data_IF_533406178038
#
_entry.id   IF_533406178038
#
_cell.length_a   1.000
_cell.length_b   1.000
_cell.length_c   1.000
_cell.angle_alpha   90.00
_cell.angle_beta   90.00
_cell.angle_gamma   90.00
#
_symmetry.space_group_name_H-M   'P 1'
#
loop_
_entity.id
_entity.type
_entity.pdbx_description
1 polymer ?
#
# COMPACT_ATOMS: atom_id res chain seq x y z
N UNK A 1 -54.18 11.28 42.14
CA UNK A 1 -53.54 12.59 41.19
C UNK A 1 -52.13 11.26 40.96
N UNK A 2 -52.06 10.40 40.02
CA UNK A 2 -50.84 9.42 40.22
C UNK A 2 -50.75 8.66 38.46
N UNK A 3 -51.45 9.18 37.80
CA UNK A 3 -51.97 8.55 36.28
C UNK A 3 -50.74 9.47 35.41
N UNK A 4 -50.19 10.43 35.39
CA UNK A 4 -49.57 11.16 34.32
C UNK A 4 -47.96 10.81 34.45
N UNK A 5 -47.34 10.71 35.79
CA UNK A 5 -46.10 10.07 35.48
C UNK A 5 -45.64 8.94 34.88
N UNK A 6 -46.34 8.13 34.61
CA UNK A 6 -45.98 6.72 34.46
C UNK A 6 -45.85 6.76 33.22
N UNK A 7 -46.86 8.15 32.17
CA UNK A 7 -46.78 7.92 30.79
C UNK A 7 -45.86 8.79 30.20
N UNK A 8 -44.50 9.06 30.90
CA UNK A 8 -43.48 10.34 30.68
C UNK A 8 -42.26 8.82 30.95
N UNK A 9 -42.78 7.95 31.31
CA UNK A 9 -41.54 7.13 31.60
C UNK A 9 -41.63 5.63 29.92
N UNK A 10 -42.94 6.22 29.36
CA UNK A 10 -42.39 4.97 28.87
C UNK A 10 -42.28 5.57 27.52
N UNK A 11 -41.65 6.45 27.28
CA UNK A 11 -41.91 6.97 25.62
C UNK A 11 -40.36 7.19 25.42
N UNK A 12 -39.36 6.57 26.26
CA UNK A 12 -37.62 7.30 25.74
C UNK A 12 -36.94 5.60 26.13
N UNK A 13 -37.66 4.69 25.52
CA UNK A 13 -37.36 3.87 24.89
C UNK A 13 -37.07 3.06 23.55
N UNK A 14 -37.52 3.67 22.26
CA UNK A 14 -37.47 3.56 21.57
C UNK A 14 -36.64 3.90 20.49
N UNK A 15 -35.44 4.07 21.00
CA UNK A 15 -33.96 3.99 20.26
C UNK A 15 -33.74 2.68 19.52
N UNK A 16 -34.52 2.34 17.90
CA UNK A 16 -34.13 1.63 17.18
C UNK A 16 -33.16 1.56 16.22
N UNK A 17 -32.23 1.41 17.15
CA UNK A 17 -30.91 1.21 16.39
C UNK A 17 -31.19 0.03 15.14
N UNK A 18 -31.41 0.27 14.12
CA UNK A 18 -31.56 -0.51 13.00
C UNK A 18 -30.23 -1.03 13.22
N UNK A 19 -30.02 -1.83 13.48
CA UNK A 19 -28.73 -2.42 13.38
C UNK A 19 -27.81 -3.10 11.38
N UNK A 20 -27.12 -1.93 11.37
CA UNK A 20 -26.71 -2.39 9.65
C UNK A 20 -26.00 -3.76 10.44
N UNK A 21 -26.37 -4.57 9.79
CA UNK A 21 -25.59 -5.87 9.27
C UNK A 21 -24.31 -5.36 8.70
N UNK A 22 -23.48 -5.06 9.09
CA UNK A 22 -22.39 -4.95 8.61
C UNK A 22 -21.24 -6.11 7.68
N UNK A 23 -21.78 -7.23 8.17
CA UNK A 23 -20.91 -8.12 7.86
C UNK A 23 -21.48 -9.20 7.94
N UNK A 24 -21.73 -9.33 6.10
CA UNK A 24 -22.53 -10.75 5.68
C UNK A 24 -21.86 -10.88 4.45
N UNK A 25 -20.37 -11.18 4.67
CA UNK A 25 -19.80 -11.39 3.62
C UNK A 25 -19.71 -13.00 3.32
N UNK A 26 -20.41 -13.69 2.23
CA UNK A 26 -20.30 -14.91 2.23
C UNK A 26 -18.47 -15.20 2.17
N UNK A 27 -18.57 -16.66 2.27
CA UNK A 27 -16.81 -16.65 2.56
C UNK A 27 -16.33 -17.11 1.40
N UNK A 28 -17.23 -17.22 0.09
CA UNK A 28 -16.60 -17.72 -1.27
C UNK A 28 -16.05 -16.36 -1.36
N UNK A 29 -16.99 -14.88 -1.60
CA UNK A 29 -16.48 -13.78 -1.94
C UNK A 29 -15.48 -12.84 -1.32
N UNK A 30 -15.28 -13.32 0.12
CA UNK A 30 -14.36 -12.92 0.65
C UNK A 30 -12.81 -13.83 0.31
N UNK A 31 -13.06 -15.15 -0.09
CA UNK A 31 -11.78 -15.57 -0.95
C UNK A 31 -11.49 -14.91 -1.94
N UNK A 32 -12.52 -14.60 -3.41
CA UNK A 32 -12.12 -14.78 -4.53
C UNK A 32 -11.46 -12.85 -4.42
N UNK A 33 -12.14 -12.17 -3.54
CA UNK A 33 -11.75 -10.72 -3.05
C UNK A 33 -9.89 -10.75 -2.68
N UNK A 34 -10.16 -11.19 -2.17
CA UNK A 34 -8.41 -11.47 -1.61
C UNK A 34 -7.58 -12.14 -2.76
N UNK A 35 -8.11 -13.20 -3.37
CA UNK A 35 -7.39 -13.84 -4.47
C UNK A 35 -6.93 -12.42 -5.77
N UNK A 36 -8.17 -11.46 -6.11
CA UNK A 36 -8.06 -10.65 -6.75
C UNK A 36 -6.81 -10.21 -6.57
N UNK A 37 -6.82 -9.30 -5.54
CA UNK A 37 -6.37 -8.33 -4.43
C UNK A 37 -4.77 -8.48 -4.30
N UNK A 38 -4.61 -10.43 -4.25
CA UNK A 38 -3.44 -10.44 -3.76
C UNK A 38 -2.47 -10.95 -5.83
N UNK A 39 -3.40 -11.17 -6.64
CA UNK A 39 -3.02 -11.14 -8.35
C UNK A 39 -2.69 -9.47 -8.66
N UNK A 40 -3.19 -8.36 -8.21
CA UNK A 40 -3.02 -7.18 -8.38
C UNK A 40 -2.15 -6.57 -7.82
N UNK A 41 -1.86 -7.01 -6.60
CA UNK A 41 -0.37 -6.63 -5.81
C UNK A 41 0.78 -7.40 -6.49
N UNK A 42 0.50 -8.63 -6.97
CA UNK A 42 2.01 -9.17 -7.54
C UNK A 42 2.16 -8.88 -8.64
N UNK A 43 0.96 -8.67 -9.58
CA UNK A 43 1.55 -7.33 -10.41
C UNK A 43 1.90 -6.35 -10.66
N UNK A 44 1.44 -5.60 -9.68
CA UNK A 44 1.99 -4.41 -9.37
C UNK A 44 3.50 -4.40 -8.93
N UNK A 45 4.06 -5.60 -7.96
CA UNK A 45 5.65 -5.95 -7.83
C UNK A 45 6.12 -6.23 -8.75
N UNK A 46 6.03 -7.43 -10.06
CA UNK A 46 6.18 -7.54 -10.73
C UNK A 46 7.65 -6.22 -12.12
N UNK A 47 6.43 -5.42 -12.22
CA UNK A 47 6.17 -4.52 -12.48
C UNK A 47 6.93 -3.13 -11.72
N UNK A 48 7.08 -2.76 -10.50
CA UNK A 48 7.86 -2.30 -9.71
C UNK A 48 9.38 -2.88 -9.55
N UNK A 49 9.49 -4.36 -9.60
CA UNK A 49 10.72 -4.65 -9.03
C UNK A 49 11.85 -4.15 -10.10
N UNK A 50 11.62 -4.23 -11.34
CA UNK A 50 12.42 -4.12 -12.54
C UNK A 50 13.08 -2.38 -12.43
N UNK A 51 12.32 -1.14 -12.11
CA UNK A 51 11.99 0.26 -11.89
C UNK A 51 12.98 -0.08 -10.32
N UNK A 52 12.44 -0.41 -9.42
CA UNK A 52 13.35 -0.25 -7.86
C UNK A 52 14.98 -0.93 -7.94
N UNK A 53 15.14 -1.44 -9.31
CA UNK A 53 16.20 -2.57 -9.40
C UNK A 53 17.07 -1.28 -9.89
N UNK A 54 16.60 -0.95 -11.34
CA UNK A 54 17.05 0.21 -12.13
C UNK A 54 17.79 1.60 -11.00
N UNK A 55 16.74 2.26 -10.59
CA UNK A 55 17.24 2.95 -9.47
C UNK A 55 18.53 2.55 -8.95
N UNK A 56 18.20 1.44 -8.26
CA UNK A 56 19.06 1.13 -6.73
C UNK A 56 20.67 1.15 -8.03
N UNK A 57 20.91 0.42 -9.31
CA UNK A 57 22.04 0.31 -9.85
C UNK A 57 22.72 1.96 -10.46
N UNK A 58 21.83 2.66 -10.62
CA UNK A 58 21.82 3.93 -11.15
C UNK A 58 22.62 4.59 -9.63
N UNK A 59 22.64 4.56 -8.57
CA UNK A 59 23.43 4.69 -7.70
C UNK A 59 24.01 4.03 -7.21
N UNK A 60 24.60 2.84 -7.56
CA UNK A 60 25.86 1.89 -7.57
C UNK A 60 27.63 2.50 -8.52
N UNK A 61 28.15 2.37 -7.42
CA UNK A 61 29.94 2.50 -8.11
C UNK A 61 30.13 1.22 -9.13
N UNK A 62 30.46 1.08 -10.24
CA UNK A 62 30.94 0.23 -11.39
C UNK A 62 31.03 -0.95 -10.58
N UNK A 63 31.91 -1.10 -9.56
CA UNK A 63 32.46 -2.37 -8.90
C UNK A 63 31.18 -3.23 -8.46
N UNK A 64 30.19 -2.37 -8.03
CA UNK A 64 28.93 -2.60 -6.73
C UNK A 64 28.00 -3.78 -7.94
N UNK A 65 28.05 -2.84 -9.45
CA UNK A 65 26.99 -4.16 -10.32
C UNK A 65 27.52 -5.23 -10.69
N UNK A 66 27.96 -5.63 -10.50
CA UNK A 66 29.02 -7.04 -11.10
C UNK A 66 29.53 -7.64 -9.68
N UNK A 67 29.34 -7.23 -8.84
CA UNK A 67 29.56 -8.41 -7.60
C UNK A 67 28.55 -9.56 -6.69
N UNK A 68 29.09 -11.14 -6.89
CA UNK A 68 28.06 -11.75 -6.04
C UNK A 68 28.60 -11.50 -4.77
N UNK A 69 27.50 -12.27 -3.52
CA UNK A 69 25.80 -11.85 -4.09
C UNK A 69 25.50 -10.46 -4.58
N UNK A 70 24.22 -10.46 -5.18
CA UNK A 70 23.89 -9.30 -5.90
C UNK A 70 23.12 -8.61 -4.92
N UNK A 71 23.99 -7.27 -4.48
CA UNK A 71 24.01 -5.79 -3.63
C UNK A 71 22.09 -4.98 -3.97
N UNK A 72 21.11 -5.26 -3.12
CA UNK A 72 20.18 -4.72 -3.33
C UNK A 72 20.16 -3.27 -3.60
N UNK A 73 20.71 -2.86 -2.16
CA UNK A 73 20.57 -1.37 -1.67
C UNK A 73 22.57 -1.22 -1.89
N UNK A 74 22.59 0.23 -2.62
CA UNK A 74 24.02 0.43 -2.97
C UNK A 74 24.48 0.90 -1.67
N UNK A 75 25.89 0.21 -1.17
CA UNK A 75 26.59 1.24 -0.60
C UNK A 75 27.92 1.12 -0.33
N UNK A 76 28.70 2.70 -1.04
CA UNK A 76 28.26 3.86 -1.07
C UNK A 76 27.30 3.67 -2.28
N UNK A 77 26.26 4.96 -1.29
CA UNK A 77 25.12 5.84 -2.40
C UNK A 77 26.14 6.40 -3.45
N UNK A 78 26.23 6.44 -4.23
CA UNK A 78 27.22 7.50 -5.40
C UNK A 78 26.16 8.69 -5.86
N UNK A 79 25.82 9.40 -5.45
CA UNK A 79 24.71 10.49 -5.54
C UNK A 79 25.04 11.28 -6.75
N UNK A 80 26.76 11.15 -7.04
CA UNK A 80 27.44 11.84 -8.14
C UNK A 80 27.26 11.56 -9.63
N UNK A 81 26.70 10.00 -9.68
CA UNK A 81 26.39 9.81 -11.31
C UNK A 81 25.32 10.32 -11.75
N UNK A 82 24.21 11.45 -11.26
CA UNK A 82 23.68 12.26 -11.60
C UNK A 82 24.10 13.59 -12.25
N UNK A 83 24.20 14.63 -11.40
CA UNK A 83 25.52 15.45 -11.89
C UNK A 83 26.08 15.60 -13.13
N UNK A 84 27.12 14.03 -12.60
CA UNK A 84 28.01 13.87 -14.30
C UNK A 84 27.47 13.68 -15.07
N UNK A 85 26.40 12.35 -15.02
CA UNK A 85 25.17 12.42 -16.42
C UNK A 85 24.87 13.34 -17.07
N UNK A 86 24.04 14.16 -16.26
CA UNK A 86 23.74 15.08 -17.00
C UNK A 86 24.89 16.34 -17.72
N UNK A 87 26.18 16.27 -16.78
CA UNK A 87 26.92 17.28 -17.46
C UNK A 87 28.23 16.73 -18.49
N UNK A 88 27.85 15.38 -19.38
CA UNK A 88 28.26 14.30 -20.21
C UNK A 88 27.49 14.98 -21.55
N UNK A 89 26.10 15.97 -20.93
CA UNK A 89 25.83 16.02 -22.28
C UNK A 89 25.47 17.32 -22.93
N UNK A 90 26.13 17.74 -24.17
CA UNK A 90 26.40 19.00 -24.52
C UNK A 90 24.08 19.50 -24.90
N UNK A 91 24.28 20.02 -24.12
CA UNK A 91 22.50 20.69 -24.45
C UNK A 91 22.40 22.13 -25.01
N UNK A 92 23.69 22.57 -25.85
CA UNK A 92 24.15 23.84 -26.52
C UNK A 92 23.80 23.51 -28.10
#
# INVERSE_FOLDING_TARGET
MGSEAGLLVRQTETATVRSRRIFGLRPGEFLRKLLIEALLVLGAVAVLLPLVWMLSTSLKTMGQVGVYPIQWMPDPVMWSNYPEALSTIDFA
#
